data_IF_472965175297
#
_entry.id   IF_472965175297
#
_cell.length_a   1.000
_cell.length_b   1.000
_cell.length_c   1.000
_cell.angle_alpha   90.00
_cell.angle_beta   90.00
_cell.angle_gamma   90.00
#
_symmetry.space_group_name_H-M   'P 1'
#
loop_
_entity.id
_entity.type
_entity.pdbx_description
1 polymer ?
#
# COMPACT_ATOMS: atom_id res chain seq x y z
N UNK A 1 15.84 -28.97 29.48
CA UNK A 1 16.73 -28.89 29.09
C UNK A 1 16.10 -27.49 28.17
N UNK A 2 15.85 -26.23 28.82
CA UNK A 2 15.02 -25.44 27.62
C UNK A 2 16.09 -25.13 26.45
N UNK A 3 15.60 -25.12 25.64
CA UNK A 3 16.34 -24.95 24.15
C UNK A 3 16.11 -23.67 23.78
N UNK A 4 17.48 -22.73 23.35
CA UNK A 4 17.60 -21.73 23.32
C UNK A 4 16.50 -20.62 22.46
N UNK A 5 15.79 -21.26 21.72
CA UNK A 5 14.94 -20.46 21.14
C UNK A 5 13.19 -20.04 22.30
N UNK A 6 13.28 -20.96 22.61
CA UNK A 6 11.97 -20.79 23.99
C UNK A 6 12.48 -19.51 24.72
N UNK A 7 13.22 -18.61 24.94
CA UNK A 7 13.99 -17.94 26.05
C UNK A 7 14.02 -16.17 24.96
N UNK A 8 14.25 -16.58 23.57
CA UNK A 8 13.92 -14.98 22.81
C UNK A 8 12.62 -14.33 22.85
N UNK A 9 11.83 -15.04 22.84
CA UNK A 9 10.25 -14.04 22.89
C UNK A 9 10.11 -13.39 24.13
N UNK A 10 10.84 -13.36 24.91
CA UNK A 10 11.01 -12.52 26.17
C UNK A 10 11.55 -11.91 25.98
N UNK A 11 12.83 -11.55 25.16
CA UNK A 11 13.50 -9.88 25.07
C UNK A 11 12.38 -9.59 25.28
N UNK A 12 12.89 -8.24 25.68
CA UNK A 12 11.63 -6.70 25.56
C UNK A 12 12.68 -5.24 25.52
N UNK A 13 12.25 -4.76 24.57
CA UNK A 13 12.59 -3.30 24.29
C UNK A 13 12.45 -2.12 25.30
N UNK A 14 12.47 -2.66 26.72
CA UNK A 14 11.63 -1.94 27.79
C UNK A 14 10.24 -1.91 28.24
N UNK A 15 9.48 -1.79 26.78
CA UNK A 15 7.71 -1.72 26.53
C UNK A 15 7.27 -2.87 26.43
N UNK A 16 7.77 -3.78 25.49
CA UNK A 16 7.09 -4.84 25.23
C UNK A 16 8.45 -5.86 24.65
N UNK A 17 8.22 -7.32 24.80
CA UNK A 17 8.95 -8.28 24.32
C UNK A 17 9.07 -8.55 22.93
N UNK A 18 9.10 -9.15 22.23
CA UNK A 18 9.18 -9.87 21.54
C UNK A 18 8.48 -10.65 20.85
N UNK A 19 7.77 -11.25 21.92
CA UNK A 19 6.06 -12.25 21.66
C UNK A 19 4.88 -11.29 21.78
N UNK A 20 5.11 -10.20 22.23
CA UNK A 20 3.83 -9.06 22.37
C UNK A 20 4.24 -8.22 20.37
N UNK A 21 5.42 -7.64 20.32
CA UNK A 21 5.74 -7.54 19.12
C UNK A 21 4.86 -7.89 17.73
N UNK A 22 5.70 -9.33 18.10
CA UNK A 22 4.77 -10.51 17.27
C UNK A 22 3.68 -10.45 17.08
N UNK A 23 2.58 -10.36 17.74
CA UNK A 23 1.45 -10.40 18.46
C UNK A 23 0.88 -9.54 17.87
N UNK A 24 1.54 -7.87 18.31
CA UNK A 24 0.92 -6.93 16.92
C UNK A 24 0.87 -6.59 15.75
N UNK A 25 2.14 -6.99 15.33
CA UNK A 25 2.54 -7.27 13.77
C UNK A 25 1.89 -7.86 13.15
N UNK A 26 1.28 -9.10 13.53
CA UNK A 26 0.49 -10.24 12.65
C UNK A 26 -0.98 -9.59 12.91
N UNK A 27 -1.10 -8.84 14.25
CA UNK A 27 -2.97 -8.80 13.57
C UNK A 27 -3.07 -7.39 12.97
N UNK A 28 -2.00 -6.35 13.10
CA UNK A 28 -1.81 -5.68 11.86
C UNK A 28 -1.54 -5.75 10.48
N UNK A 29 -0.80 -7.08 10.23
CA UNK A 29 -1.08 -7.27 9.53
C UNK A 29 -2.26 -8.72 8.48
N UNK A 30 -3.01 -9.03 9.41
CA UNK A 30 -4.37 -9.31 9.41
C UNK A 30 -5.34 -8.61 9.23
N UNK A 31 -5.38 -7.40 9.23
CA UNK A 31 -6.27 -5.93 9.61
C UNK A 31 -5.38 -5.45 8.08
N UNK A 32 -4.31 -5.25 7.65
CA UNK A 32 -3.90 -4.87 6.25
C UNK A 32 -4.24 -5.99 5.14
N UNK A 33 -4.21 -6.96 5.52
CA UNK A 33 -4.95 -7.73 4.49
C UNK A 33 -6.08 -7.74 3.60
N UNK A 34 -7.58 -6.95 4.53
CA UNK A 34 -8.85 -6.86 4.47
C UNK A 34 -8.52 -5.77 3.22
N UNK A 35 -7.63 -4.52 4.05
CA UNK A 35 -6.92 -2.65 3.08
C UNK A 35 -7.25 -3.66 1.83
N UNK A 36 -5.76 -4.46 1.77
CA UNK A 36 -4.89 -4.85 0.49
C UNK A 36 -5.94 -4.98 -0.42
N UNK A 37 -7.25 -6.36 -0.13
CA UNK A 37 -7.81 -7.00 -0.67
C UNK A 37 -9.00 -5.68 -1.26
N UNK A 38 -9.40 -5.15 -0.50
CA UNK A 38 -10.41 -4.03 -1.12
C UNK A 38 -9.92 -3.03 -2.06
N UNK A 39 -8.69 -2.73 -1.97
CA UNK A 39 -7.94 -2.05 -2.80
C UNK A 39 -7.63 -2.75 -4.36
N UNK A 40 -7.76 -4.09 -4.07
CA UNK A 40 -7.63 -4.73 -5.57
C UNK A 40 -6.47 -5.55 -5.40
N UNK A 41 -5.59 -5.88 -4.56
CA UNK A 41 -4.12 -5.81 -4.48
C UNK A 41 -4.14 -7.53 -4.45
N UNK A 42 -3.61 -8.29 -5.29
CA UNK A 42 -3.41 -9.91 -4.81
C UNK A 42 -2.72 -10.00 -3.13
N UNK A 43 -3.69 -10.95 -2.45
CA UNK A 43 -3.39 -11.32 -1.41
C UNK A 43 -3.61 -12.28 -1.39
N UNK A 44 -3.16 -13.66 -0.43
CA UNK A 44 -3.49 -15.11 -0.71
C UNK A 44 -2.46 -16.05 0.48
N UNK A 45 -3.03 -16.54 0.89
CA UNK A 45 -2.21 -17.63 2.05
C UNK A 45 -1.53 -18.96 2.07
N UNK A 46 -0.51 -19.50 2.03
CA UNK A 46 -0.39 -21.22 1.63
C UNK A 46 0.51 -21.93 2.95
N UNK A 47 0.03 -22.94 3.28
CA UNK A 47 0.95 -23.93 3.88
C UNK A 47 2.25 -24.21 2.83
N UNK A 48 2.11 -23.88 1.92
CA UNK A 48 3.63 -24.64 1.22
C UNK A 48 4.25 -23.19 0.43
N UNK A 49 5.52 -23.27 0.56
CA UNK A 49 6.55 -22.53 -0.34
C UNK A 49 5.90 -22.56 -1.29
N UNK A 50 6.97 -21.46 -2.73
CA UNK A 50 6.54 -21.69 -4.19
C UNK A 50 6.78 -23.51 -4.79
N UNK A 51 8.23 -23.56 -4.26
CA UNK A 51 8.64 -25.25 -4.57
C UNK A 51 7.76 -26.27 -4.13
N UNK A 52 6.51 -25.90 -3.11
CA UNK A 52 5.48 -26.74 -3.37
C UNK A 52 5.74 -27.74 -1.95
N UNK A 53 7.37 -27.42 -0.68
CA UNK A 53 7.23 -27.58 0.61
C UNK A 53 6.81 -27.03 1.57
N UNK A 54 6.00 -28.04 2.89
CA UNK A 54 5.58 -27.03 3.46
C UNK A 54 6.46 -26.17 4.42
N UNK A 55 5.84 -24.97 4.87
CA UNK A 55 6.40 -24.21 5.38
C UNK A 55 7.63 -24.52 6.69
N UNK A 56 8.67 -24.46 6.44
CA UNK A 56 9.74 -25.16 7.80
C UNK A 56 9.18 -26.54 8.07
N UNK A 57 9.07 -27.46 6.91
CA UNK A 57 8.37 -28.70 7.25
C UNK A 57 7.36 -28.82 8.17
N UNK A 58 6.39 -27.74 8.41
CA UNK A 58 4.97 -27.83 8.70
C UNK A 58 4.38 -26.87 10.20
N UNK A 59 3.12 -27.14 10.43
CA UNK A 59 2.90 -26.01 11.67
C UNK A 59 2.89 -24.58 11.68
N UNK A 60 3.78 -24.08 10.28
CA UNK A 60 3.51 -22.80 9.50
C UNK A 60 2.57 -22.53 8.42
N UNK A 61 2.02 -21.32 8.25
CA UNK A 61 1.93 -20.61 6.84
C UNK A 61 2.45 -19.51 6.42
N UNK A 62 2.72 -18.85 5.03
CA UNK A 62 2.85 -17.64 4.72
C UNK A 62 1.70 -17.02 3.97
N UNK A 63 1.45 -15.89 4.38
CA UNK A 63 1.02 -14.79 3.89
C UNK A 63 1.53 -14.07 2.64
N UNK A 64 0.93 -13.74 2.04
CA UNK A 64 2.02 -12.85 0.42
C UNK A 64 0.56 -11.83 -0.19
N UNK A 65 1.52 -10.49 -0.41
CA UNK A 65 0.35 -9.39 -0.63
C UNK A 65 1.59 -8.96 -2.14
N UNK A 66 0.68 -9.02 -2.75
CA UNK A 66 1.96 -7.90 -4.18
C UNK A 66 1.15 -6.61 -4.27
N UNK A 67 1.89 -5.87 -3.49
CA UNK A 67 1.79 -4.03 -3.37
C UNK A 67 2.12 -3.66 -4.78
N UNK A 68 1.89 -2.60 -5.18
CA UNK A 68 2.50 -1.55 -6.23
C UNK A 68 3.96 -1.61 -5.80
N UNK A 69 4.24 -1.15 -4.74
CA UNK A 69 5.59 -0.88 -4.27
C UNK A 69 6.44 -2.13 -4.50
N UNK A 70 5.98 -3.20 -4.33
CA UNK A 70 6.99 -4.79 -4.01
C UNK A 70 6.11 -6.43 -3.34
N UNK A 71 6.75 -7.61 -3.41
CA UNK A 71 5.90 -8.13 -2.75
C UNK A 71 5.98 -7.86 -0.95
N UNK A 72 4.99 -8.36 -0.07
CA UNK A 72 5.63 -8.59 0.90
C UNK A 72 4.94 -9.97 1.61
N UNK A 73 5.94 -10.49 2.39
CA UNK A 73 5.45 -11.94 3.12
C UNK A 73 6.18 -11.81 4.59
N UNK A 74 5.03 -12.82 5.00
CA UNK A 74 5.21 -13.15 6.43
C UNK A 74 4.77 -14.85 6.48
N UNK A 75 5.89 -15.60 7.73
CA UNK A 75 5.24 -16.57 8.01
C UNK A 75 4.70 -16.91 9.48
N UNK A 76 3.57 -17.26 9.58
CA UNK A 76 2.83 -17.51 10.94
C UNK A 76 2.82 -18.67 11.41
N UNK A 77 2.50 -19.23 12.49
CA UNK A 77 1.84 -20.22 13.04
C UNK A 77 0.73 -20.82 13.30
N UNK A 78 0.34 -21.71 12.78
CA UNK A 78 -0.60 -22.93 11.77
C UNK A 78 -1.58 -21.94 13.05
N UNK A 79 -1.85 -21.64 14.49
CA UNK A 79 -2.64 -21.60 14.87
C UNK A 79 -3.76 -20.21 14.86
N UNK A 80 -2.93 -19.31 14.05
CA UNK A 80 -3.14 -18.01 13.66
C UNK A 80 -4.07 -18.75 12.06
N UNK A 81 -4.25 -19.15 11.48
CA UNK A 81 -4.37 -19.32 10.54
C UNK A 81 -6.22 -18.49 10.03
N UNK A 82 -6.77 -18.82 11.16
CA UNK A 82 -8.00 -18.43 11.05
C UNK A 82 -8.16 -17.09 11.20
N UNK A 83 -7.61 -15.94 11.41
CA UNK A 83 -7.07 -14.51 11.69
C UNK A 83 -6.72 -14.34 10.37
N UNK A 84 -6.38 -14.48 9.18
CA UNK A 84 -5.92 -14.36 7.69
C UNK A 84 -7.42 -14.15 6.90
N UNK A 85 -8.34 -13.48 6.37
CA UNK A 85 -9.12 -13.83 5.47
C UNK A 85 -9.18 -13.57 3.85
N UNK A 86 -7.65 -14.05 3.47
CA UNK A 86 -8.05 -13.92 2.31
C UNK A 86 -7.87 -15.59 1.13
N UNK A 87 -8.24 -15.51 0.25
CA UNK A 87 -7.81 -17.00 -0.36
C UNK A 87 -6.62 -17.53 -0.37
N UNK A 88 -6.49 -19.01 0.03
CA UNK A 88 -5.72 -20.36 0.49
C UNK A 88 -5.57 -20.60 -1.15
N UNK A 89 -4.01 -20.67 -1.34
CA UNK A 89 -3.88 -21.33 -2.21
C UNK A 89 -2.93 -22.74 -2.21
N UNK A 90 -2.44 -23.93 -3.39
CA UNK A 90 -1.90 -24.58 -3.13
C UNK A 90 -0.41 -24.47 -2.30
N UNK A 91 -0.17 -23.53 -3.24
CA UNK A 91 1.52 -23.24 -3.14
C UNK A 91 1.22 -21.12 -3.52
N UNK A 92 2.15 -21.25 -2.09
CA UNK A 92 2.73 -19.28 -2.13
C UNK A 92 3.20 -19.44 -3.75
N UNK A 93 3.15 -17.42 -3.95
CA UNK A 93 4.25 -17.10 -5.14
C UNK A 93 5.54 -16.92 -4.85
N UNK A 94 6.50 -17.52 -5.94
CA UNK A 94 7.93 -17.31 -5.87
C UNK A 94 8.45 -16.07 -5.25
N UNK A 95 8.98 -16.23 -4.17
CA UNK A 95 9.73 -14.59 -3.24
C UNK A 95 10.72 -14.37 -3.65
N UNK A 96 10.58 -13.25 -3.84
CA UNK A 96 11.20 -12.30 -4.80
C UNK A 96 12.68 -11.59 -4.12
N UNK A 97 13.30 -12.13 -2.87
CA UNK A 97 14.48 -12.21 -2.91
C UNK A 97 14.49 -10.75 -1.41
N UNK A 98 13.12 -10.47 -1.31
CA UNK A 98 13.03 -9.46 -0.18
C UNK A 98 13.58 -9.34 1.14
N UNK A 99 14.21 -8.33 1.48
CA UNK A 99 14.33 -8.06 3.00
C UNK A 99 13.71 -7.56 3.83
N UNK A 100 13.78 -8.14 5.43
CA UNK A 100 12.39 -7.50 6.24
C UNK A 100 12.38 -5.71 5.87
N UNK A 101 13.52 -5.39 5.93
CA UNK A 101 13.94 -3.47 5.75
C UNK A 101 12.77 -3.28 4.24
N UNK A 102 13.05 -3.91 3.10
CA UNK A 102 12.81 -3.84 1.93
C UNK A 102 11.25 -3.99 2.08
N UNK A 103 10.53 -4.85 2.63
CA UNK A 103 9.17 -5.00 2.85
C UNK A 103 8.27 -3.66 3.67
N UNK A 104 9.00 -3.27 4.56
CA UNK A 104 8.91 -2.12 5.15
C UNK A 104 8.44 -1.13 4.84
N UNK A 105 9.77 -0.41 3.72
CA UNK A 105 9.97 0.28 2.71
C UNK A 105 8.75 0.26 1.74
N UNK A 106 8.12 -1.08 1.18
CA UNK A 106 6.75 -1.23 0.30
C UNK A 106 5.90 -0.89 1.34
N UNK A 107 5.89 -1.08 2.19
CA UNK A 107 4.25 -0.69 3.28
C UNK A 107 4.42 0.97 3.35
N UNK A 108 5.20 1.46 3.60
CA UNK A 108 5.44 2.74 3.89
C UNK A 108 4.78 3.30 2.79
N UNK A 109 5.62 3.19 1.56
CA UNK A 109 5.58 3.74 0.10
C UNK A 109 3.71 3.78 0.04
N UNK A 110 3.31 2.64 0.26
CA UNK A 110 1.80 2.34 -0.01
C UNK A 110 1.29 3.51 1.36
N UNK A 111 1.59 3.70 2.13
CA UNK A 111 1.18 4.35 3.40
C UNK A 111 1.02 5.81 2.89
N UNK A 112 2.11 6.43 2.14
CA UNK A 112 2.19 7.81 1.59
C UNK A 112 1.53 8.07 0.18
N UNK A 113 1.10 6.82 -0.20
CA UNK A 113 0.49 7.11 -1.54
C UNK A 113 -0.36 6.08 -1.74
N UNK A 114 -1.66 6.31 -0.78
CA UNK A 114 -2.59 5.01 -1.01
C UNK A 114 -3.05 5.52 -2.42
N UNK A 115 -3.31 4.26 -3.15
CA UNK A 115 -4.05 4.02 -4.75
C UNK A 115 -5.51 3.69 -3.90
N UNK A 116 -6.06 4.80 -3.44
CA UNK A 116 -7.47 4.36 -3.07
C UNK A 116 -8.11 4.47 -4.65
N UNK A 117 -8.94 3.31 -4.74
CA UNK A 117 -9.68 3.23 -6.07
C UNK A 117 -10.61 4.27 -5.61
N UNK A 118 -10.58 5.22 -6.67
CA UNK A 118 -11.30 6.21 -6.75
C UNK A 118 -12.98 5.95 -6.97
N UNK A 119 -13.81 6.56 -6.34
CA UNK A 119 -15.45 6.17 -6.90
C UNK A 119 -16.04 8.07 -7.58
N UNK A 120 -16.87 7.63 -8.29
CA UNK A 120 -17.96 8.89 -8.67
C UNK A 120 -18.51 9.56 -7.48
N UNK A 121 -18.22 11.01 -7.55
CA UNK A 121 -18.54 11.95 -6.72
C UNK A 121 -17.93 11.97 -5.29
N UNK A 122 -16.23 11.21 -5.61
CA UNK A 122 -15.66 11.31 -4.31
C UNK A 122 -14.93 13.22 -4.64
N UNK A 123 -14.53 13.44 -3.45
CA UNK A 123 -14.03 14.86 -3.14
C UNK A 123 -12.53 14.99 -3.06
N UNK A 124 -11.47 14.76 -3.90
CA UNK A 124 -10.18 14.75 -3.67
C UNK A 124 -9.42 16.19 -3.73
N UNK A 125 -8.20 16.52 -2.94
CA UNK A 125 -7.80 17.87 -2.55
C UNK A 125 -6.77 17.80 -3.59
N UNK A 126 -6.71 19.23 -4.25
CA UNK A 126 -5.29 19.70 -5.16
C UNK A 126 -3.99 19.66 -3.81
N UNK A 127 -3.40 18.84 -4.57
CA UNK A 127 -2.13 18.24 -4.06
C UNK A 127 -0.75 19.46 -3.84
N UNK A 128 -1.23 20.70 -4.77
CA UNK A 128 -0.49 21.62 -4.36
C UNK A 128 -0.11 22.26 -3.41
N UNK A 129 1.13 22.47 -2.88
CA UNK A 129 0.93 23.31 -1.19
C UNK A 129 0.41 24.51 -0.91
N UNK A 130 -0.39 24.14 0.51
CA UNK A 130 -1.30 25.58 0.67
C UNK A 130 -2.41 25.79 -0.66
N UNK A 131 -2.71 25.16 -1.39
CA UNK A 131 -4.03 25.25 -2.83
C UNK A 131 -5.27 24.89 -1.62
N UNK A 132 -5.44 23.70 -0.99
CA UNK A 132 -6.79 23.52 -0.26
C UNK A 132 -7.59 23.76 -1.62
N UNK A 133 -7.73 23.45 -2.57
CA UNK A 133 -9.01 23.63 -3.41
C UNK A 133 -9.40 22.05 -3.84
N UNK A 134 -10.79 21.82 -3.50
CA UNK A 134 -10.83 20.74 -3.77
C UNK A 134 -11.70 20.54 -4.91
N UNK A 135 -11.58 19.39 -5.97
CA UNK A 135 -12.41 18.59 -6.85
C UNK A 135 -13.10 17.76 -6.80
N UNK A 136 -14.38 17.49 -7.27
CA UNK A 136 -15.33 16.56 -7.60
C UNK A 136 -14.55 15.22 -8.84
N UNK A 137 -14.60 14.06 -8.06
CA UNK A 137 -14.57 13.19 -9.37
C UNK A 137 -16.17 12.94 -10.20
N UNK A 138 -16.89 13.78 -10.97
CA UNK A 138 -18.59 13.34 -11.38
C UNK A 138 -18.35 12.46 -12.33
N UNK A 139 -17.44 12.32 -13.49
CA UNK A 139 -17.40 11.12 -14.01
C UNK A 139 -16.99 9.59 -14.11
N UNK A 140 -18.09 8.85 -14.30
CA UNK A 140 -17.82 7.56 -13.87
C UNK A 140 -16.52 7.40 -14.78
N UNK A 141 -16.81 7.22 -16.61
CA UNK A 141 -15.47 6.44 -16.86
C UNK A 141 -14.41 7.00 -16.88
N UNK A 142 -14.17 8.69 -16.42
CA UNK A 142 -12.84 8.82 -15.90
C UNK A 142 -12.62 7.91 -14.57
N UNK A 143 -13.21 8.01 -13.50
CA UNK A 143 -13.14 7.36 -12.43
C UNK A 143 -12.67 5.59 -12.77
N UNK A 144 -13.38 5.29 -13.71
CA UNK A 144 -12.38 3.80 -13.62
C UNK A 144 -11.73 3.86 -14.67
N UNK A 145 -11.10 4.61 -16.09
CA UNK A 145 -9.76 4.72 -16.32
C UNK A 145 -8.99 5.44 -15.56
N UNK A 146 -8.95 6.06 -13.86
CA UNK A 146 -8.32 6.31 -12.59
C UNK A 146 -8.01 5.26 -12.47
N UNK A 147 -8.81 4.35 -12.05
CA UNK A 147 -8.37 3.21 -11.31
C UNK A 147 -7.83 2.20 -12.16
N UNK A 148 -7.58 1.92 -13.16
CA UNK A 148 -6.95 0.77 -13.97
C UNK A 148 -5.79 1.37 -14.02
N UNK A 149 -5.14 2.60 -14.30
CA UNK A 149 -4.39 3.48 -14.66
C UNK A 149 -3.28 2.68 -13.90
N UNK A 150 -1.72 2.06 -14.38
CA UNK A 150 -0.49 2.09 -13.50
C UNK A 150 0.01 3.75 -12.90
N UNK A 151 0.25 2.99 -12.06
CA UNK A 151 0.89 4.50 -11.19
C UNK A 151 2.26 5.66 -12.07
N UNK A 152 2.28 7.12 -12.28
CA UNK A 152 3.23 7.51 -12.61
C UNK A 152 2.43 7.79 -14.16
N UNK A 153 1.25 7.54 -14.67
CA UNK A 153 1.18 7.49 -16.21
C UNK A 153 0.72 8.60 -15.75
N UNK A 154 0.68 9.90 -17.09
CA UNK A 154 0.23 11.74 -17.13
C UNK A 154 -1.11 10.65 -18.03
N UNK A 155 -2.24 11.90 -17.43
CA UNK A 155 -3.26 11.85 -18.79
C UNK A 155 -4.05 13.44 -18.01
N UNK A 156 -4.67 13.82 -18.99
CA UNK A 156 -5.44 15.57 -19.29
C UNK A 156 -6.62 14.91 -19.38
N UNK A 157 -7.94 15.19 -18.64
CA UNK A 157 -8.74 14.76 -19.07
C UNK A 157 -9.29 16.32 -19.25
N UNK A 158 -9.43 16.64 -20.16
CA UNK A 158 -10.55 18.04 -21.01
C UNK A 158 -11.81 17.89 -21.16
N UNK A 159 -12.89 18.06 -20.28
CA UNK A 159 -14.63 18.33 -20.85
C UNK A 159 -15.21 19.51 -20.57
N UNK A 160 -15.34 20.22 -21.70
CA UNK A 160 -15.80 21.35 -22.05
C UNK A 160 -17.39 21.41 -21.72
N UNK A 161 -18.51 22.01 -20.67
CA UNK A 161 -17.83 23.14 -20.26
C UNK A 161 -17.48 24.01 -19.00
N UNK A 162 -17.12 22.77 -18.22
CA UNK A 162 -16.93 23.21 -16.59
C UNK A 162 -15.45 22.90 -16.47
N UNK A 163 -14.90 23.78 -16.52
CA UNK A 163 -13.48 23.38 -16.47
C UNK A 163 -12.71 23.12 -15.17
N UNK A 164 -12.49 21.82 -14.94
CA UNK A 164 -12.23 20.86 -13.62
C UNK A 164 -10.91 19.43 -15.09
N UNK A 165 -9.75 20.03 -14.48
CA UNK A 165 -8.80 19.22 -14.36
C UNK A 165 -8.15 18.18 -13.59
N UNK A 166 -7.75 17.13 -14.50
CA UNK A 166 -7.08 15.70 -13.44
C UNK A 166 -5.90 15.22 -14.15
N UNK A 167 -4.73 15.72 -13.64
CA UNK A 167 -3.84 15.22 -14.13
C UNK A 167 -3.56 14.27 -12.55
N UNK A 168 -3.57 13.10 -13.20
CA UNK A 168 -2.85 12.06 -11.88
C UNK A 168 -2.19 11.75 -12.49
N UNK A 169 -0.57 11.92 -12.39
CA UNK A 169 0.57 11.70 -12.09
C UNK A 169 0.20 11.07 -10.68
N UNK A 170 1.25 10.08 -10.51
CA UNK A 170 1.41 9.14 -9.31
C UNK A 170 2.13 9.63 -7.99
N UNK A 171 2.06 11.06 -8.29
CA UNK A 171 1.80 12.40 -6.98
C UNK A 171 0.71 13.11 -6.63
N UNK A 172 -0.55 12.61 -7.23
CA UNK A 172 -1.76 13.26 -6.62
C UNK A 172 -2.50 13.68 -8.07
N UNK A 173 -3.70 14.93 -7.52
CA UNK A 173 -4.66 15.85 -8.05
C UNK A 173 -4.21 16.92 -8.18
N UNK A 174 -4.32 17.99 -9.22
CA UNK A 174 -3.78 19.28 -9.30
C UNK A 174 -5.19 19.45 -10.29
N UNK A 175 -5.15 21.13 -9.35
CA UNK A 175 -6.40 21.84 -10.08
C UNK A 175 -5.83 22.80 -11.31
N UNK A 176 -7.11 23.53 -11.86
CA UNK A 176 -6.96 23.97 -13.05
C UNK A 176 -5.35 25.19 -12.84
N UNK A 177 -5.39 25.69 -11.39
CA UNK A 177 -4.06 26.54 -11.29
C UNK A 177 -2.89 25.96 -11.48
N UNK A 178 -3.20 24.65 -11.22
CA UNK A 178 -1.72 23.77 -10.80
C UNK A 178 -1.68 22.45 -11.66
N UNK A 179 -2.49 22.37 -12.70
CA UNK A 179 -1.91 21.18 -13.20
C UNK A 179 -0.77 21.31 -13.98
N UNK A 180 -0.38 22.49 -14.46
CA UNK A 180 0.64 23.07 -15.15
C UNK A 180 2.15 22.99 -14.63
N UNK A 181 1.94 23.21 -13.33
CA UNK A 181 3.25 23.29 -12.46
C UNK A 181 4.11 22.25 -11.85
N UNK A 182 5.21 22.38 -12.96
CA UNK A 182 6.37 20.57 -12.77
C UNK A 182 6.53 20.39 -11.09
N UNK A 183 5.78 19.70 -10.59
CA UNK A 183 6.41 19.72 -9.09
C UNK A 183 8.04 19.24 -9.06
N UNK A 184 8.40 19.32 -10.16
CA UNK A 184 10.52 18.37 -9.99
C UNK A 184 11.00 19.53 -10.18
N UNK A 185 10.15 20.99 -10.75
CA UNK A 185 11.34 22.00 -10.92
C UNK A 185 11.81 22.04 -9.01
N UNK A 186 13.23 22.16 -8.97
CA UNK A 186 14.08 22.20 -8.17
C UNK A 186 13.82 23.89 -7.57
N UNK A 187 12.84 24.33 -7.31
CA UNK A 187 12.02 25.75 -7.19
C UNK A 187 11.45 25.76 -5.83
N UNK A 188 11.30 24.86 -5.26
CA UNK A 188 10.41 24.55 -3.56
C UNK A 188 11.44 25.51 -2.58
N UNK A 189 11.92 26.47 -2.99
CA UNK A 189 12.98 26.95 -1.76
C UNK A 189 12.55 28.69 -1.92
N UNK A 190 12.09 28.96 -2.90
CA UNK A 190 11.37 30.63 -2.71
C UNK A 190 9.94 30.59 -2.92
N UNK A 191 9.65 30.46 -1.63
CA UNK A 191 8.15 30.57 -1.46
C UNK A 191 7.53 31.88 -2.22
N UNK A 192 6.53 31.55 -2.28
CA UNK A 192 5.40 32.83 -3.19
C UNK A 192 6.04 34.18 -3.01
N UNK A 193 6.45 34.97 -4.64
CA UNK A 193 6.81 35.70 -4.48
C UNK A 193 5.53 36.77 -4.49
N UNK A 194 5.31 37.34 -3.80
CA UNK A 194 4.26 38.25 -3.63
C UNK A 194 4.08 39.45 -4.80
N UNK A 195 2.96 38.94 -5.33
CA UNK A 195 2.71 40.14 -6.77
C UNK A 195 2.85 41.42 -6.42
N UNK A 196 3.75 42.36 -6.94
CA UNK A 196 3.37 43.65 -7.53
C UNK A 196 3.69 43.85 -8.73
#
# INVERSE_FOLDING_TARGET
MSTAAQDTGQISDGYHTFDELYRYRMLYHAWAVKAWQQAGWPVMKSHRHHDGQLCFGGGWFIVTAQLPSGQVSNHYRDLYWHLFDCPAVDCAPEWDGHTPQQAADRIEKTLRNPTQKLWKGQTVLCTWPGCGKSLVLSDQWLVDVLNELAPGIMFVVGNPPATSWICVSGKGFYCPKHWHLDPDDEHWELGPREES
#
